data_IF_143413560547
#
_entry.id   IF_143413560547
#
_cell.length_a   1.000
_cell.length_b   1.000
_cell.length_c   1.000
_cell.angle_alpha   90.00
_cell.angle_beta   90.00
_cell.angle_gamma   90.00
#
_symmetry.space_group_name_H-M   'P 1'
#
loop_
_entity.id
_entity.type
_entity.pdbx_description
1 polymer ?
#
# COMPACT_ATOMS: atom_id res chain seq x y z
N UNK A 1 -11.65 -21.95 3.80
CA UNK A 1 -12.26 -21.01 2.55
C UNK A 1 -11.26 -21.28 1.70
N UNK A 2 -11.69 -21.16 0.33
CA UNK A 2 -11.55 -21.96 -0.97
C UNK A 2 -10.63 -20.99 -1.95
N UNK A 3 -10.71 -19.34 -1.14
CA UNK A 3 -10.35 -18.60 -1.78
C UNK A 3 -11.14 -17.65 -2.86
N UNK A 4 -12.48 -18.36 -2.47
CA UNK A 4 -13.63 -17.66 -3.67
C UNK A 4 -14.27 -16.59 -2.42
N UNK A 5 -14.67 -15.42 -3.28
CA UNK A 5 -15.94 -14.56 -2.62
C UNK A 5 -17.36 -15.36 -2.24
N UNK A 6 -17.61 -15.35 -1.12
CA UNK A 6 -18.82 -15.88 -0.79
C UNK A 6 -19.98 -14.65 -0.98
N UNK A 7 -19.89 -13.18 -1.37
CA UNK A 7 -20.83 -12.13 -1.38
C UNK A 7 -21.40 -11.57 0.17
N UNK A 8 -20.69 -12.12 1.43
CA UNK A 8 -21.60 -11.54 2.29
C UNK A 8 -21.28 -10.39 2.76
N UNK A 9 -19.72 -10.31 2.70
CA UNK A 9 -19.50 -8.83 3.52
C UNK A 9 -19.22 -7.87 2.07
N UNK A 10 -19.41 -6.36 2.17
CA UNK A 10 -18.84 -5.20 1.95
C UNK A 10 -18.07 -4.21 2.10
N UNK A 11 -16.84 -4.04 2.11
CA UNK A 11 -16.12 -3.02 2.66
C UNK A 11 -16.14 -1.66 1.70
N UNK A 12 -15.67 -0.77 2.66
CA UNK A 12 -15.95 0.76 1.95
C UNK A 12 -15.27 1.03 2.97
N UNK A 13 -13.74 1.77 2.28
CA UNK A 13 -13.01 3.30 2.74
C UNK A 13 -13.62 4.85 2.38
N UNK A 14 -13.84 5.22 3.78
CA UNK A 14 -13.82 6.79 3.72
C UNK A 14 -12.52 7.35 4.15
N UNK A 15 -12.75 7.44 2.73
CA UNK A 15 -11.22 8.81 2.39
C UNK A 15 -11.44 10.45 3.66
N UNK A 16 -12.33 10.33 3.87
CA UNK A 16 -12.59 11.76 4.33
C UNK A 16 -11.89 11.38 6.05
N UNK A 17 -11.83 10.36 6.28
CA UNK A 17 -11.87 10.38 7.69
C UNK A 17 -10.60 8.85 7.97
N UNK A 18 -10.04 8.32 7.52
CA UNK A 18 -9.45 7.90 7.82
C UNK A 18 -10.05 6.11 8.82
N UNK A 19 -11.53 5.84 7.61
CA UNK A 19 -12.04 4.49 8.36
C UNK A 19 -12.44 3.87 7.46
N UNK A 20 -12.73 2.28 7.76
CA UNK A 20 -13.70 1.58 6.88
C UNK A 20 -14.91 1.11 7.42
N UNK A 21 -15.69 0.96 6.29
CA UNK A 21 -16.96 0.21 6.69
C UNK A 21 -17.11 -0.81 6.62
N UNK A 22 -17.56 -1.75 7.61
CA UNK A 22 -17.86 -3.36 7.13
C UNK A 22 -20.02 -3.42 6.90
N UNK A 23 -20.06 -3.48 6.05
CA UNK A 23 -21.70 -3.99 5.41
C UNK A 23 -22.13 -5.65 5.15
N UNK A 24 -22.89 -6.12 6.04
CA UNK A 24 -23.62 -6.94 5.93
C UNK A 24 -24.21 -7.49 4.59
N UNK A 25 -23.78 -8.14 3.51
CA UNK A 25 -24.83 -8.13 2.63
C UNK A 25 -26.31 -8.52 2.36
N UNK A 26 -26.27 -10.12 3.64
CA UNK A 26 -27.26 -10.43 4.03
C UNK A 26 -28.40 -9.53 4.43
N UNK A 27 -28.78 -8.45 4.82
CA UNK A 27 -29.23 -7.50 5.76
C UNK A 27 -29.46 -5.83 4.98
N UNK A 28 -28.41 -6.03 4.34
CA UNK A 28 -27.74 -4.65 3.94
C UNK A 28 -27.32 -3.66 5.00
N UNK A 29 -27.27 -4.31 5.83
CA UNK A 29 -26.57 -3.04 7.29
C UNK A 29 -25.46 -3.05 7.69
N UNK A 30 -24.96 -1.48 7.76
CA UNK A 30 -23.62 -1.49 8.18
C UNK A 30 -23.26 -1.79 9.59
N UNK A 31 -22.48 -2.93 9.60
CA UNK A 31 -22.10 -3.65 11.12
C UNK A 31 -20.80 -3.02 11.63
N UNK A 32 -20.32 -1.91 11.32
CA UNK A 32 -19.18 -1.25 11.79
C UNK A 32 -18.38 0.16 10.96
N UNK A 33 -17.94 1.14 11.54
CA UNK A 33 -16.94 1.73 11.18
C UNK A 33 -16.03 1.45 11.82
N UNK A 34 -14.36 1.20 11.24
CA UNK A 34 -13.47 0.78 12.36
C UNK A 34 -12.68 2.35 11.93
N UNK A 35 -11.94 2.78 12.58
CA UNK A 35 -11.06 3.98 12.21
C UNK A 35 -9.50 3.57 13.30
N UNK A 36 -8.91 3.86 12.61
CA UNK A 36 -7.19 3.64 12.52
C UNK A 36 -6.24 4.67 13.19
N UNK A 37 -6.85 6.06 13.93
CA UNK A 37 -6.79 6.91 14.11
C UNK A 37 -5.30 7.52 13.58
N UNK A 38 -4.79 6.89 12.30
CA UNK A 38 -3.08 7.43 12.28
C UNK A 38 -2.97 8.42 11.17
N UNK A 39 -4.25 8.39 10.39
CA UNK A 39 -4.32 9.54 9.48
C UNK A 39 -6.00 9.84 8.94
N UNK A 40 -6.19 10.63 8.25
CA UNK A 40 -7.37 12.03 8.12
C UNK A 40 -8.16 11.60 6.55
N UNK A 41 -7.19 10.54 6.04
CA UNK A 41 -7.68 10.11 4.58
C UNK A 41 -7.18 8.12 4.31
N UNK A 42 -7.90 7.27 4.22
CA UNK A 42 -8.08 6.18 3.74
C UNK A 42 -8.22 6.16 2.72
N UNK A 43 -7.60 5.71 1.61
CA UNK A 43 -7.85 5.01 0.28
C UNK A 43 -7.07 4.12 -0.35
N UNK A 44 -7.55 3.09 -1.32
CA UNK A 44 -6.77 1.93 -1.94
C UNK A 44 -8.05 0.69 -2.39
N UNK A 45 -9.13 1.18 -2.05
CA UNK A 45 -10.27 0.10 -2.73
C UNK A 45 -10.83 -0.41 -1.72
N UNK A 46 -9.85 -1.04 -0.94
CA UNK A 46 -10.76 -2.31 -0.11
C UNK A 46 -10.34 -3.17 -0.59
N UNK A 47 -9.25 -4.16 -0.98
CA UNK A 47 -9.05 -4.91 -1.11
C UNK A 47 -8.70 -6.55 -0.56
N UNK A 48 -9.28 -7.44 -0.46
CA UNK A 48 -9.24 -8.20 0.46
C UNK A 48 -7.99 -9.45 0.17
N UNK A 49 -7.68 -9.70 0.81
CA UNK A 49 -6.32 -11.37 0.97
C UNK A 49 -7.54 -12.31 0.79
N UNK A 50 -6.96 -13.03 -0.20
CA UNK A 50 -7.55 -14.29 -0.64
C UNK A 50 -8.92 -14.99 0.40
N UNK A 51 -8.22 -14.92 1.74
CA UNK A 51 -8.82 -15.67 2.77
C UNK A 51 -9.79 -14.64 3.49
N UNK A 52 -9.58 -13.45 3.08
CA UNK A 52 -10.39 -12.29 3.49
C UNK A 52 -9.69 -12.24 5.28
N UNK A 53 -8.41 -12.16 5.26
CA UNK A 53 -7.51 -12.06 6.63
C UNK A 53 -7.41 -10.77 7.13
N UNK A 54 -7.35 -9.87 5.96
CA UNK A 54 -7.00 -8.43 6.39
C UNK A 54 -7.67 -7.91 4.56
N UNK A 55 -8.36 -6.89 5.21
CA UNK A 55 -8.26 -5.46 3.92
C UNK A 55 -7.33 -4.72 4.18
N UNK A 56 -7.56 -4.44 2.66
CA UNK A 56 -6.10 -3.26 2.79
C UNK A 56 -6.62 -2.07 1.86
N UNK A 57 -5.80 -0.91 2.82
CA UNK A 57 -6.11 0.15 2.33
C UNK A 57 -4.93 1.01 2.48
N UNK A 58 -4.61 1.72 1.36
CA UNK A 58 -3.43 3.19 1.37
C UNK A 58 -3.80 4.73 1.72
N UNK A 59 -3.22 5.10 2.54
CA UNK A 59 -3.28 6.88 2.40
C UNK A 59 -3.27 7.23 1.41
N UNK A 60 -4.39 8.10 0.73
CA UNK A 60 -3.93 8.67 -0.49
C UNK A 60 -2.87 9.74 -0.14
N UNK A 61 -2.91 10.62 0.41
CA UNK A 61 -2.14 11.94 0.38
C UNK A 61 -1.43 11.53 1.34
N UNK A 62 -0.19 12.13 1.78
CA UNK A 62 0.95 11.78 2.54
C UNK A 62 0.22 13.26 3.92
N UNK A 63 0.61 12.06 5.03
CA UNK A 63 0.48 13.07 5.96
C UNK A 63 1.16 12.88 7.52
N UNK A 64 1.46 14.02 8.39
CA UNK A 64 2.02 13.56 9.56
C UNK A 64 0.83 12.38 10.31
N UNK A 65 2.14 11.24 10.48
CA UNK A 65 1.19 10.06 11.35
C UNK A 65 0.77 10.46 13.22
N UNK A 66 -0.86 10.59 12.87
CA UNK A 66 -1.67 11.01 14.20
C UNK A 66 -1.46 11.83 14.76
N UNK A 67 -0.98 13.17 13.31
CA UNK A 67 -0.03 14.20 14.41
C UNK A 67 -0.86 15.71 13.64
N UNK A 68 -0.69 17.01 14.05
CA UNK A 68 -0.91 18.21 13.35
C UNK A 68 -0.69 18.69 12.04
N UNK A 69 -0.73 18.98 11.03
CA UNK A 69 -0.24 19.38 9.31
C UNK A 69 0.94 19.96 9.80
N UNK A 70 2.14 19.99 9.09
CA UNK A 70 3.34 20.54 9.21
C UNK A 70 3.49 21.47 7.90
N UNK A 71 4.03 22.90 8.35
CA UNK A 71 4.49 23.40 6.88
C UNK A 71 5.11 22.85 6.22
N UNK A 72 4.82 22.58 4.71
CA UNK A 72 5.22 22.43 3.65
C UNK A 72 6.33 21.98 3.27
N UNK A 73 7.66 23.07 3.80
CA UNK A 73 9.02 23.14 4.31
C UNK A 73 9.71 21.71 4.36
N UNK A 74 8.51 21.22 5.68
CA UNK A 74 8.65 20.01 6.20
C UNK A 74 8.01 18.46 6.15
N UNK A 75 8.38 19.06 4.68
CA UNK A 75 7.35 18.11 3.90
C UNK A 75 8.02 16.24 4.12
N UNK A 76 9.19 16.33 4.05
CA UNK A 76 9.85 14.85 3.99
C UNK A 76 10.27 14.66 5.02
N UNK A 77 10.18 15.32 6.00
CA UNK A 77 10.86 14.80 8.17
C UNK A 77 9.02 14.61 7.80
N UNK A 78 7.91 15.31 7.89
CA UNK A 78 7.05 14.96 9.16
C UNK A 78 5.97 14.20 8.72
N UNK A 79 5.74 14.44 7.36
CA UNK A 79 4.65 13.98 6.49
C UNK A 79 5.47 12.08 5.99
N UNK A 80 4.20 11.44 5.98
CA UNK A 80 4.52 10.03 5.90
C UNK A 80 3.32 9.28 4.96
N UNK A 81 3.65 8.42 3.79
CA UNK A 81 2.23 7.30 3.36
C UNK A 81 1.98 6.56 4.69
N UNK A 82 0.95 5.80 4.16
CA UNK A 82 1.04 4.69 5.53
C UNK A 82 -0.06 3.34 4.55
N UNK A 83 -0.22 1.81 4.52
CA UNK A 83 -0.46 1.27 4.28
C UNK A 83 -0.92 0.84 5.40
N UNK A 84 -2.58 -0.05 5.40
CA UNK A 84 -3.35 -0.38 6.30
C UNK A 84 -3.74 -1.58 6.41
N UNK A 85 -3.76 -2.30 6.85
CA UNK A 85 -4.11 -4.02 6.98
C UNK A 85 -4.98 -4.05 8.18
N UNK A 86 -6.39 -4.32 7.97
CA UNK A 86 -7.64 -4.54 7.99
C UNK A 86 -8.06 -6.04 8.65
N UNK A 87 -7.47 -6.50 9.84
CA UNK A 87 -7.96 -7.39 10.33
C UNK A 87 -9.51 -7.97 10.08
N UNK A 88 -9.98 -9.11 9.28
CA UNK A 88 -11.40 -8.93 9.44
C UNK A 88 -11.49 -10.24 10.43
N UNK A 89 -12.58 -10.13 11.37
CA UNK A 89 -13.18 -11.59 11.99
C UNK A 89 -14.31 -11.90 10.98
N UNK A 90 -14.27 -12.54 10.54
CA UNK A 90 -15.56 -13.22 9.34
C UNK A 90 -16.82 -13.97 10.38
N UNK A 91 -16.23 -14.58 12.08
CA UNK A 91 -16.86 -14.88 12.70
C UNK A 91 -17.95 -13.85 12.93
N UNK A 92 -17.41 -12.66 13.47
CA UNK A 92 -18.34 -11.68 13.96
C UNK A 92 -18.79 -10.55 13.05
N UNK A 93 -18.34 -10.80 11.95
CA UNK A 93 -19.06 -10.15 10.86
C UNK A 93 -17.80 -8.50 10.89
N UNK A 94 -16.53 -8.08 11.56
CA UNK A 94 -16.21 -6.86 11.87
C UNK A 94 -14.67 -6.87 11.78
N UNK A 95 -14.34 -5.27 11.71
CA UNK A 95 -12.77 -5.58 11.70
C UNK A 95 -12.52 -5.59 13.22
N UNK A 96 -11.32 -6.04 13.45
CA UNK A 96 -10.65 -6.54 14.48
C UNK A 96 -9.88 -5.19 14.58
N UNK A 97 -9.82 -4.37 15.15
CA UNK A 97 -9.02 -3.37 14.90
C UNK A 97 -7.69 -3.54 15.98
N UNK A 98 -8.06 -4.04 17.44
CA UNK A 98 -7.08 -4.79 17.76
C UNK A 98 -5.69 -5.63 17.20
N UNK A 99 -6.21 -6.41 16.58
CA UNK A 99 -5.55 -6.90 15.74
C UNK A 99 -5.08 -6.43 14.46
N UNK A 100 -5.59 -5.17 13.50
CA UNK A 100 -4.94 -4.94 12.84
C UNK A 100 -3.81 -3.85 13.04
N UNK A 101 -2.98 -3.59 12.06
CA UNK A 101 -2.04 -3.32 11.75
C UNK A 101 -1.57 -1.92 10.34
N UNK A 102 -0.43 -1.01 10.87
CA UNK A 102 -0.06 -0.43 9.43
C UNK A 102 1.35 -0.09 9.15
N UNK A 103 1.77 0.20 8.34
CA UNK A 103 3.21 0.01 7.82
C UNK A 103 3.49 1.38 7.54
N UNK A 104 4.38 2.04 8.05
CA UNK A 104 4.83 3.77 7.75
C UNK A 104 5.14 3.08 6.23
N UNK A 105 5.14 3.83 5.26
CA UNK A 105 5.78 4.38 3.89
C UNK A 105 6.34 5.94 3.64
N UNK A 106 6.99 5.80 3.01
CA UNK A 106 8.07 7.29 2.33
C UNK A 106 6.56 8.01 2.38
N UNK A 107 6.74 9.66 2.12
CA UNK A 107 5.90 10.74 1.97
C UNK A 107 4.98 10.53 0.50
N UNK A 108 5.44 9.45 -0.06
CA UNK A 108 4.42 8.92 -1.35
C UNK A 108 3.27 9.18 -1.30
N UNK A 109 2.60 9.70 -2.45
CA UNK A 109 0.97 9.42 -2.15
C UNK A 109 0.56 7.92 -2.95
N UNK A 110 -0.04 7.03 -1.84
CA UNK A 110 -0.52 6.25 -2.44
C UNK A 110 -2.34 6.35 -3.24
N UNK A 111 -2.04 5.09 -4.27
CA UNK A 111 -3.34 4.89 -4.81
C UNK A 111 -3.72 3.18 -5.15
N UNK A 112 -4.52 2.77 -5.76
CA UNK A 112 -5.16 1.55 -5.90
C UNK A 112 -4.48 0.46 -5.04
N UNK A 113 -4.75 -0.68 -4.28
CA UNK A 113 -4.03 -1.79 -4.46
C UNK A 113 -4.89 -3.04 -4.95
N UNK A 114 -4.21 -4.10 -4.80
CA UNK A 114 -4.70 -5.57 -4.28
C UNK A 114 -3.75 -6.42 -3.58
N UNK A 115 -4.16 -7.25 -3.45
CA UNK A 115 -3.70 -8.36 -2.92
C UNK A 115 -2.99 -9.64 -3.37
N UNK A 116 -1.97 -10.32 -3.21
CA UNK A 116 -1.40 -11.75 -3.67
C UNK A 116 -2.56 -12.51 -3.67
N UNK A 117 -2.35 -13.73 -4.83
CA UNK A 117 -3.24 -14.97 -4.64
C UNK A 117 -2.28 -15.95 -5.04
N UNK A 118 -2.87 -16.88 -4.72
CA UNK A 118 -2.11 -18.51 -5.69
C UNK A 118 -0.66 -18.15 -5.13
N UNK A 119 0.10 -18.22 -6.11
CA UNK A 119 1.64 -17.93 -5.61
C UNK A 119 1.85 -16.95 -5.08
N UNK A 120 1.29 -15.58 -4.84
CA UNK A 120 1.73 -14.14 -4.67
C UNK A 120 1.01 -14.46 -3.28
N UNK A 121 0.22 -15.16 -2.74
CA UNK A 121 -0.51 -15.33 -1.11
C UNK A 121 0.49 -14.92 -0.28
N UNK A 122 0.17 -13.88 0.11
CA UNK A 122 1.33 -13.68 1.19
C UNK A 122 1.86 -12.20 1.33
N UNK A 123 1.86 -12.03 -0.01
CA UNK A 123 2.26 -10.44 -0.80
C UNK A 123 1.05 -9.56 -0.90
N UNK A 124 1.35 -7.74 -1.20
CA UNK A 124 -0.06 -7.19 -1.67
C UNK A 124 1.12 -5.69 -2.19
N UNK A 125 0.36 -5.63 -3.06
CA UNK A 125 1.30 -4.28 -4.61
C UNK A 125 0.04 -3.38 -3.89
N UNK A 126 0.92 -1.92 -4.23
CA UNK A 126 0.11 -0.76 -4.16
C UNK A 126 0.93 0.26 -4.67
N UNK A 127 0.23 1.25 -5.73
CA UNK A 127 0.42 2.12 -6.46
C UNK A 127 0.96 3.38 -5.98
N UNK A 128 2.35 3.93 -5.52
CA UNK A 128 2.52 5.37 -5.27
C UNK A 128 2.01 6.22 -6.70
N UNK A 129 1.79 7.52 -6.45
CA UNK A 129 1.92 8.63 -7.49
C UNK A 129 2.58 10.14 -6.43
N UNK A 130 2.75 10.82 -7.67
CA UNK A 130 3.21 12.01 -7.25
C UNK A 130 4.44 12.39 -6.14
N UNK A 131 5.15 11.46 -6.27
CA UNK A 131 6.25 10.82 -5.64
C UNK A 131 7.34 11.88 -5.85
N UNK A 132 6.97 13.07 -6.87
CA UNK A 132 8.54 14.00 -6.92
C UNK A 132 7.93 15.18 -5.89
N UNK A 133 6.55 15.04 -5.17
CA UNK A 133 6.50 15.74 -3.81
C UNK A 133 7.46 15.55 -2.74
N UNK A 134 7.49 14.56 -2.50
CA UNK A 134 8.92 14.06 -1.62
C UNK A 134 10.48 13.80 -1.69
N UNK A 135 10.61 14.11 -3.07
CA UNK A 135 12.25 13.96 -3.75
C UNK A 135 11.95 15.65 -4.27
N UNK A 136 11.05 16.54 -4.14
CA UNK A 136 11.67 18.06 -4.10
C UNK A 136 11.18 18.62 -5.77
N UNK A 137 9.95 17.97 -5.79
CA UNK A 137 9.41 18.33 -6.95
C UNK A 137 8.51 19.87 -6.86
N UNK A 138 8.29 19.94 -5.64
CA UNK A 138 7.76 21.18 -5.09
C UNK A 138 8.77 22.18 -5.25
N UNK A 139 9.87 22.35 -4.76
CA UNK A 139 11.07 23.00 -4.60
C UNK A 139 11.61 23.24 -6.18
N UNK A 140 11.49 22.45 -6.87
CA UNK A 140 11.83 22.92 -8.78
C UNK A 140 10.65 23.56 -9.08
N UNK A 141 9.45 24.62 -8.55
CA UNK A 141 8.52 25.28 -8.95
C UNK A 141 7.47 23.97 -9.53
N UNK A 142 7.49 22.94 -9.63
CA UNK A 142 6.07 21.80 -9.73
C UNK A 142 5.22 22.47 -9.51
N UNK A 143 3.90 21.89 -9.80
CA UNK A 143 2.96 22.25 -8.79
C UNK A 143 2.80 20.55 -8.40
N UNK A 144 2.12 20.84 -7.14
CA UNK A 144 1.96 19.56 -5.65
C UNK A 144 0.73 18.46 -6.84
N UNK A 145 0.42 18.35 -7.45
CA UNK A 145 -0.13 17.62 -8.15
C UNK A 145 0.25 17.21 -9.75
N UNK A 146 -0.52 16.08 -9.81
CA UNK A 146 -0.49 15.33 -11.13
C UNK A 146 -0.30 16.33 -12.93
N UNK A 147 -1.14 17.33 -12.33
CA UNK A 147 -1.04 17.93 -13.77
C UNK A 147 0.00 19.06 -14.58
N UNK A 148 0.91 19.13 -12.76
CA UNK A 148 2.17 19.86 -13.19
C UNK A 148 3.43 18.97 -13.11
N UNK A 149 3.27 17.43 -13.21
CA UNK A 149 4.75 16.55 -12.96
C UNK A 149 5.11 16.72 -14.10
N UNK A 150 6.26 16.14 -14.40
CA UNK A 150 7.07 15.65 -15.53
C UNK A 150 7.04 14.20 -15.83
N UNK A 151 6.53 13.61 -17.01
CA UNK A 151 6.75 12.54 -17.44
C UNK A 151 8.18 11.52 -16.77
N UNK A 152 9.45 12.21 -16.11
CA UNK A 152 10.52 11.70 -16.35
C UNK A 152 10.76 11.45 -14.75
N UNK A 153 9.66 12.07 -14.24
CA UNK A 153 9.73 11.32 -12.60
C UNK A 153 8.81 9.85 -12.57
N UNK A 154 9.91 9.35 -12.15
CA UNK A 154 9.02 7.88 -11.66
C UNK A 154 8.17 8.09 -10.44
N UNK A 155 7.04 6.46 -10.50
CA UNK A 155 6.74 6.04 -9.53
C UNK A 155 6.67 4.77 -9.03
N UNK A 156 6.57 4.18 -8.04
CA UNK A 156 6.90 2.90 -7.64
C UNK A 156 5.53 2.06 -7.25
N UNK A 157 5.47 0.36 -7.70
CA UNK A 157 4.59 -0.34 -7.04
C UNK A 157 5.19 -0.58 -5.91
N UNK A 158 5.03 -0.39 -4.77
CA UNK A 158 4.92 -0.81 -3.71
C UNK A 158 4.86 -2.42 -3.47
N UNK A 159 5.97 -2.93 -3.07
CA UNK A 159 5.82 -4.53 -2.65
C UNK A 159 5.76 -5.30 -1.59
N UNK A 160 5.10 -5.35 -0.67
CA UNK A 160 4.64 -5.71 0.58
C UNK A 160 4.60 -7.58 0.74
N UNK A 161 5.15 -7.65 1.51
CA UNK A 161 5.40 -9.11 2.67
C UNK A 161 4.29 -8.99 3.58
N UNK A 162 2.90 -9.03 3.58
CA UNK A 162 2.46 -9.15 4.72
C UNK A 162 2.27 -9.69 5.41
N UNK A 163 2.79 -11.31 4.94
CA UNK A 163 2.89 -12.40 6.46
C UNK A 163 3.59 -12.07 6.83
N UNK A 164 4.76 -11.16 6.50
CA UNK A 164 5.86 -11.40 7.11
C UNK A 164 5.59 -10.12 8.18
N UNK A 165 5.03 -9.45 7.73
CA UNK A 165 4.20 -7.85 8.64
C UNK A 165 3.28 -8.65 10.03
N UNK A 166 2.86 -9.36 9.71
CA UNK A 166 1.80 -10.32 10.37
C UNK A 166 3.14 -10.73 11.78
N UNK A 167 4.03 -11.60 11.15
CA UNK A 167 5.07 -12.57 12.24
C UNK A 167 5.85 -11.69 12.70
N UNK A 168 5.96 -10.35 12.30
CA UNK A 168 6.63 -9.19 13.04
C UNK A 168 5.59 -8.15 14.41
N UNK A 169 4.46 -8.41 14.29
CA UNK A 169 3.52 -7.93 15.01
C UNK A 169 3.38 -8.84 16.22
N UNK A 170 3.24 -10.28 15.82
CA UNK A 170 3.19 -11.39 16.37
C UNK A 170 4.47 -11.27 17.66
N UNK A 171 5.75 -11.09 17.11
CA UNK A 171 6.74 -11.02 17.33
C UNK A 171 7.07 -9.39 18.16
N UNK A 172 5.69 -8.94 18.27
CA UNK A 172 6.12 -7.53 18.86
C UNK A 172 6.94 -6.33 18.64
N UNK A 173 7.26 -6.39 17.25
CA UNK A 173 7.77 -5.73 16.16
C UNK A 173 7.26 -4.56 15.84
N UNK A 174 6.84 -3.93 16.19
CA UNK A 174 6.06 -2.74 16.40
C UNK A 174 6.30 -1.52 17.18
N UNK A 175 5.02 -0.24 17.06
CA UNK A 175 4.96 0.63 17.12
C UNK A 175 3.71 0.81 17.97
N UNK A 176 3.03 1.49 18.97
CA UNK A 176 2.06 1.41 19.14
C UNK A 176 1.99 3.37 19.02
N UNK A 177 0.71 3.46 18.16
CA UNK A 177 0.37 5.35 17.89
C UNK A 177 -1.31 5.52 17.83
N UNK A 178 -1.60 6.49 19.02
CA UNK A 178 -2.83 6.61 18.73
C UNK A 178 -3.86 5.52 19.27
N UNK A 179 -3.28 4.50 19.80
CA UNK A 179 -3.73 2.84 20.03
C UNK A 179 -3.45 1.75 18.52
N UNK A 180 -2.97 2.65 17.48
CA UNK A 180 -2.93 1.56 16.27
C UNK A 180 -1.35 0.98 16.40
N UNK A 181 -1.33 0.02 15.95
CA UNK A 181 -0.01 -0.99 15.93
C UNK A 181 0.40 -0.29 14.50
N UNK A 182 1.57 -0.16 14.26
CA UNK A 182 2.64 0.83 13.19
C UNK A 182 4.16 -0.09 13.30
N UNK A 183 4.10 -0.44 11.98
CA UNK A 183 5.15 -1.20 12.14
C UNK A 183 6.02 -0.19 11.15
N UNK A 184 7.05 0.62 11.58
CA UNK A 184 7.83 2.06 11.18
C UNK A 184 9.00 1.62 9.41
N UNK A 185 9.01 2.66 9.23
CA UNK A 185 9.76 2.05 7.74
C UNK A 185 10.53 1.92 8.27
N UNK A 186 11.30 2.13 8.81
CA UNK A 186 12.83 1.57 8.90
C UNK A 186 12.39 -0.04 9.32
N UNK A 187 11.91 -0.58 10.48
CA UNK A 187 11.03 -2.03 10.54
C UNK A 187 10.88 -2.74 9.34
N UNK A 188 10.39 -1.95 8.41
CA UNK A 188 10.13 -2.84 7.07
C UNK A 188 10.47 -2.73 6.24
N UNK A 189 11.62 -2.17 6.28
CA UNK A 189 12.65 -2.04 5.23
C UNK A 189 13.97 -3.41 6.17
N UNK A 190 14.73 -2.86 6.94
CA UNK A 190 15.13 -4.17 7.88
C UNK A 190 14.93 -5.51 7.84
N UNK A 191 13.40 -5.43 8.21
CA UNK A 191 13.13 -6.97 8.16
C UNK A 191 12.55 -7.79 6.60
N UNK A 192 12.14 -6.98 5.70
CA UNK A 192 12.17 -7.13 4.12
C UNK A 192 10.69 -7.57 3.89
N UNK A 193 9.82 -6.03 4.55
CA UNK A 193 8.69 -6.38 4.46
C UNK A 193 8.20 -5.50 3.25
N UNK A 194 9.43 -4.38 3.07
CA UNK A 194 8.99 -3.51 1.75
C UNK A 194 9.60 -3.16 0.81
N UNK A 195 9.14 -3.53 -0.28
CA UNK A 195 10.39 -3.06 -1.61
C UNK A 195 9.47 -2.15 -2.46
N UNK A 196 10.43 -1.01 -3.21
CA UNK A 196 9.55 -0.65 -4.51
C UNK A 196 10.36 -1.45 -6.10
N UNK A 197 9.50 -1.44 -7.04
CA UNK A 197 9.74 -1.77 -8.54
C UNK A 197 9.48 -0.56 -8.82
N UNK A 198 10.06 0.63 -9.88
CA UNK A 198 9.76 1.37 -10.85
C UNK A 198 8.75 1.46 -11.59
N UNK A 199 7.51 2.50 -11.82
CA UNK A 199 6.57 2.36 -12.26
C UNK A 199 6.47 3.44 -13.49
N UNK A 200 5.70 3.01 -14.58
CA UNK A 200 5.06 4.49 -15.43
C UNK A 200 4.50 5.15 -14.21
N UNK A 201 4.94 6.50 -15.13
CA UNK A 201 4.15 8.20 -14.27
C UNK A 201 2.74 7.63 -13.54
N UNK A 202 2.50 8.22 -12.84
CA UNK A 202 1.16 8.03 -12.25
C UNK A 202 0.34 7.08 -12.15
N UNK A 203 0.79 5.71 -11.82
CA UNK A 203 -0.46 4.65 -12.09
C UNK A 203 -1.35 4.87 -11.02
N UNK A 204 -2.38 4.61 -11.70
CA UNK A 204 -3.52 5.05 -10.92
C UNK A 204 -4.29 3.11 -10.23
N UNK A 205 -3.96 1.71 -10.92
CA UNK A 205 -3.76 0.86 -9.88
C UNK A 205 -3.05 -0.34 -10.12
N UNK A 206 -2.76 -1.04 -9.34
CA UNK A 206 -2.70 -2.55 -9.91
C UNK A 206 -3.54 -3.65 -9.69
N UNK A 207 -3.41 -4.56 -10.79
CA UNK A 207 -4.93 -5.85 -9.98
C UNK A 207 -3.59 -6.79 -10.70
N UNK A 208 -4.05 -7.81 -9.44
CA UNK A 208 -3.47 -9.27 -9.43
C UNK A 208 -4.31 -9.88 -10.44
N UNK A 209 -3.01 -10.93 -11.03
CA UNK A 209 -4.61 -11.51 -12.39
C UNK A 209 -4.82 -12.79 -11.32
N UNK A 210 -6.05 -13.48 -11.70
CA UNK A 210 -6.88 -14.17 -10.89
C UNK A 210 -5.33 -15.50 -10.55
N UNK A 211 -4.70 -15.75 -11.76
CA UNK A 211 -3.45 -17.12 -11.54
C UNK A 211 -2.71 -16.83 -10.27
N UNK A 212 -2.84 -15.24 -10.09
CA UNK A 212 -1.52 -14.92 -9.01
C UNK A 212 -0.20 -14.95 -9.47
N UNK A 213 0.10 -14.80 -10.72
CA UNK A 213 1.18 -14.65 -11.14
C UNK A 213 1.76 -13.62 -11.70
N UNK A 214 0.73 -12.54 -12.31
CA UNK A 214 0.80 -11.65 -12.75
C UNK A 214 0.32 -10.14 -12.10
N UNK A 215 1.42 -8.80 -11.96
CA UNK A 215 0.23 -7.54 -11.57
C UNK A 215 0.31 -7.08 -12.62
N UNK A 216 -0.69 -6.35 -13.07
CA UNK A 216 -0.86 -5.59 -14.38
C UNK A 216 -1.06 -3.98 -13.82
N UNK A 217 -0.04 -3.28 -14.05
CA UNK A 217 -0.06 -1.56 -13.82
C UNK A 217 -0.32 -0.83 -15.24
N UNK A 218 -1.89 0.43 -15.05
CA UNK A 218 -1.35 1.09 -16.01
C UNK A 218 -1.07 2.55 -15.96
N UNK A 219 -0.59 2.97 -16.63
CA UNK A 219 0.13 4.30 -16.31
C UNK A 219 -1.11 5.35 -16.81
N UNK A 220 -1.24 6.42 -15.71
CA UNK A 220 -2.53 7.70 -16.17
C UNK A 220 -1.75 8.62 -16.71
N UNK A 221 -0.52 8.99 -16.81
CA UNK A 221 0.34 10.19 -17.46
C UNK A 221 1.38 9.27 -18.20
N UNK A 222 1.03 8.05 -18.59
CA UNK A 222 1.87 7.28 -19.51
C UNK A 222 1.07 6.30 -20.03
N UNK A 223 1.20 6.11 -21.40
CA UNK A 223 0.54 5.32 -22.32
C UNK A 223 0.89 3.77 -21.97
N UNK A 224 1.76 3.34 -21.83
CA UNK A 224 1.63 1.73 -21.62
C UNK A 224 0.93 0.92 -20.33
N UNK A 225 0.83 -0.13 -20.78
CA UNK A 225 0.35 -1.02 -19.41
C UNK A 225 1.71 -2.00 -18.86
N UNK A 226 2.17 -1.78 -18.14
CA UNK A 226 3.45 -2.75 -17.58
C UNK A 226 2.47 -3.86 -16.88
N UNK A 227 3.29 -5.07 -17.63
CA UNK A 227 3.11 -6.52 -16.47
C UNK A 227 4.74 -6.98 -16.12
N UNK A 228 4.33 -7.06 -14.86
CA UNK A 228 5.36 -7.81 -13.80
C UNK A 228 4.66 -9.10 -13.30
N UNK A 229 6.32 -9.88 -13.38
CA UNK A 229 5.82 -11.30 -13.30
C UNK A 229 6.27 -11.58 -11.61
N UNK A 230 5.12 -12.31 -10.98
CA UNK A 230 5.71 -12.29 -9.46
C UNK A 230 6.99 -13.14 -9.15
N UNK A 231 6.97 -13.81 -10.04
CA UNK A 231 8.24 -14.85 -9.86
C UNK A 231 9.52 -14.21 -10.06
N UNK A 232 9.58 -13.82 -10.78
CA UNK A 232 10.31 -12.58 -11.37
C UNK A 232 11.16 -11.29 -10.07
N UNK A 233 9.83 -10.76 -9.61
CA UNK A 233 10.21 -9.87 -8.56
C UNK A 233 10.70 -10.53 -7.37
N UNK A 234 10.21 -11.90 -7.02
CA UNK A 234 10.25 -12.88 -5.68
C UNK A 234 11.80 -13.23 -6.24
N UNK A 235 12.53 -13.44 -7.15
CA UNK A 235 13.72 -14.14 -7.24
C UNK A 235 15.08 -12.66 -7.40
N UNK A 236 14.35 -11.68 -7.81
CA UNK A 236 15.24 -10.15 -7.54
C UNK A 236 15.14 -9.99 -6.08
N UNK A 237 14.21 -10.22 -5.42
CA UNK A 237 14.20 -9.81 -3.72
C UNK A 237 14.99 -11.08 -3.11
N UNK A 238 14.95 -12.10 -3.01
CA UNK A 238 15.66 -13.14 -2.82
C UNK A 238 17.11 -13.01 -3.03
N UNK A 239 17.53 -12.62 -4.22
CA UNK A 239 19.18 -12.66 -4.52
C UNK A 239 19.03 -10.67 -4.10
N UNK A 240 18.99 -10.45 -3.10
CA UNK A 240 18.97 -9.29 -3.32
C UNK A 240 19.90 -8.18 -4.70
N UNK A 241 19.21 -8.34 -5.52
CA UNK A 241 18.92 -7.99 -6.85
C UNK A 241 18.31 -6.03 -7.10
N UNK A 242 18.95 -5.28 -5.95
CA UNK A 242 18.59 -3.90 -6.21
C UNK A 242 19.43 -2.91 -6.95
N UNK A 243 18.74 -2.17 -7.78
CA UNK A 243 19.62 -1.06 -8.41
C UNK A 243 19.61 -0.13 -7.41
N UNK A 244 18.89 0.28 -6.62
CA UNK A 244 19.25 1.09 -5.78
C UNK A 244 18.46 1.54 -4.61
N UNK A 245 18.39 2.41 -3.78
CA UNK A 245 17.53 2.50 -2.52
C UNK A 245 16.90 4.29 -2.85
N UNK A 246 15.95 4.17 -2.33
CA UNK A 246 14.96 5.43 -2.21
C UNK A 246 15.67 6.51 -0.86
N UNK A 247 15.54 7.67 -1.23
CA UNK A 247 15.91 8.74 -0.21
C UNK A 247 15.66 8.03 1.12
N UNK A 248 14.73 7.34 1.50
CA UNK A 248 14.31 6.64 2.96
C UNK A 248 14.80 5.23 3.24
N UNK A 249 15.55 4.89 2.62
CA UNK A 249 16.24 3.74 2.01
C UNK A 249 15.44 2.43 1.80
N UNK A 250 14.58 2.24 1.42
CA UNK A 250 14.07 1.19 0.71
C UNK A 250 14.29 0.76 -0.50
N UNK A 251 14.31 -0.75 -0.47
CA UNK A 251 15.27 -1.24 -2.09
C UNK A 251 14.39 -1.12 -3.23
N UNK A 252 14.77 -0.59 -4.03
CA UNK A 252 14.11 -0.73 -5.62
C UNK A 252 14.91 -1.91 -6.20
N UNK A 253 14.07 -2.34 -6.79
CA UNK A 253 14.53 -3.71 -7.67
C UNK A 253 14.35 -2.79 -9.49
N UNK A 254 15.29 -3.32 -9.97
CA UNK A 254 15.50 -3.29 -11.45
C UNK A 254 13.95 -3.12 -11.74
N UNK A 255 13.82 -2.32 -13.24
CA UNK A 255 12.50 -2.60 -13.77
C UNK A 255 12.49 -3.62 -14.69
N UNK A 256 13.03 -3.67 -15.57
CA UNK A 256 13.36 -5.39 -16.27
C UNK A 256 13.53 -6.76 -15.54
N UNK A 257 14.24 -6.33 -13.71
CA UNK A 257 13.80 -7.71 -13.03
C UNK A 257 12.44 -8.68 -12.57
N UNK A 258 11.76 -7.59 -13.05
CA UNK A 258 10.04 -7.53 -12.55
C UNK A 258 9.31 -7.94 -14.06
N UNK A 259 9.66 -6.92 -14.79
CA UNK A 259 8.70 -6.86 -15.97
C UNK A 259 8.65 -8.00 -16.71
N UNK A 260 7.37 -8.65 -17.04
CA UNK A 260 7.14 -9.56 -18.38
C UNK A 260 7.12 -8.76 -19.52
N UNK A 261 5.64 -7.66 -19.80
CA UNK A 261 5.93 -6.89 -20.84
C UNK A 261 5.26 -5.76 -20.43
N UNK A 262 5.56 -4.80 -21.54
CA UNK A 262 4.97 -3.41 -21.58
C UNK A 262 4.51 -3.32 -22.89
#
# INVERSE_FOLDING_TARGET
TNGEYDGQFLFIGDKSHGRIATIDLRDYETKQFADGKLMHNDHGGCFVTPNTEYVIEGAQYAEPLGGEYAPISQYKEKYRGLATFWKFDRQKGRIDVENSFAIELPPYWQDLADAGKGPSDGWAFMNSFNTEMATGGIEKGNPPFEAGTTQRDMDYMHVFNWKKAEELIKAGKFEVKNGFKLISLKTAVEEGVLFFIPEPKSPHGVDVTPSGKYMVVAGKLDPPVTIYSFWKMLKAIEAKDFEDKDEYGVPILRFDAGKEAQ
#
